data_IF_359254295619
#
_entry.id   IF_359254295619
#
_cell.length_a   1.000
_cell.length_b   1.000
_cell.length_c   1.000
_cell.angle_alpha   90.00
_cell.angle_beta   90.00
_cell.angle_gamma   90.00
#
_symmetry.space_group_name_H-M   'P 1'
#
loop_
_entity.id
_entity.type
_entity.pdbx_description
1 polymer ?
#
# COMPACT_ATOMS: atom_id res chain seq x y z
N UNK A 1 -9.16 12.61 22.74
CA UNK A 1 -8.05 11.27 23.36
C UNK A 1 -6.84 11.46 21.76
N UNK A 2 -5.92 11.67 22.14
CA UNK A 2 -4.72 11.42 20.75
C UNK A 2 -4.49 9.86 20.88
N UNK A 3 -5.09 9.64 19.82
CA UNK A 3 -4.83 8.06 19.63
C UNK A 3 -3.35 7.94 18.78
N UNK A 4 -2.94 6.95 19.68
CA UNK A 4 -1.70 6.61 19.44
C UNK A 4 -1.33 5.52 18.75
N UNK A 5 -1.27 5.48 17.22
CA UNK A 5 -0.72 4.72 16.40
C UNK A 5 0.53 3.86 16.33
N UNK A 6 0.27 2.73 16.54
CA UNK A 6 1.61 2.03 16.18
C UNK A 6 2.05 2.26 14.52
N UNK A 7 3.24 2.33 14.21
CA UNK A 7 3.11 1.92 12.48
C UNK A 7 3.91 0.22 12.32
N UNK A 8 3.28 -0.48 11.48
CA UNK A 8 4.08 -1.79 11.25
C UNK A 8 3.98 -2.26 9.85
N UNK A 9 4.76 -2.99 9.37
CA UNK A 9 4.92 -3.39 8.08
C UNK A 9 3.68 -4.08 8.08
N UNK A 10 2.59 -4.20 6.80
CA UNK A 10 1.81 -4.73 6.40
C UNK A 10 1.80 -5.83 5.24
N UNK A 11 0.67 -7.07 5.13
CA UNK A 11 1.11 -7.84 4.12
C UNK A 11 0.02 -7.28 3.11
N UNK A 12 0.14 -7.64 1.96
CA UNK A 12 -0.93 -7.30 0.93
C UNK A 12 -1.36 -8.47 -0.25
N UNK A 13 -1.89 -8.97 -0.77
CA UNK A 13 -2.15 -8.78 -2.21
C UNK A 13 -2.11 -7.94 -3.11
N UNK A 14 -1.19 -7.96 -3.93
CA UNK A 14 -0.84 -6.96 -4.90
C UNK A 14 -0.96 -7.05 -6.19
N UNK A 15 -1.30 -6.12 -7.35
CA UNK A 15 -1.77 -6.11 -8.59
C UNK A 15 -1.43 -4.42 -9.52
N UNK A 16 -0.69 -4.74 -10.39
CA UNK A 16 -0.25 -3.48 -10.91
C UNK A 16 -0.72 -3.50 -12.07
N UNK A 17 -0.84 -2.29 -12.87
CA UNK A 17 -1.34 -2.21 -14.03
C UNK A 17 -0.54 -1.01 -14.95
N UNK A 18 -0.53 -0.82 -16.02
CA UNK A 18 -0.47 0.33 -17.04
C UNK A 18 -1.59 1.19 -16.80
N UNK A 19 -1.54 2.85 -16.64
CA UNK A 19 -2.55 3.37 -16.97
C UNK A 19 -2.37 3.68 -18.31
N UNK A 20 -3.91 3.48 -18.63
CA UNK A 20 -3.77 4.46 -20.41
C UNK A 20 -2.53 4.08 -21.39
N UNK A 21 -2.14 3.52 -21.74
CA UNK A 21 -1.14 3.10 -22.11
C UNK A 21 -0.06 4.41 -22.22
N UNK A 22 0.14 4.49 -20.55
CA UNK A 22 1.02 5.62 -20.56
C UNK A 22 2.16 5.06 -19.48
N UNK A 23 3.28 6.16 -19.45
CA UNK A 23 4.46 5.74 -18.50
C UNK A 23 3.90 5.34 -16.94
N UNK A 24 2.86 5.64 -16.30
CA UNK A 24 2.12 5.39 -15.37
C UNK A 24 1.23 3.91 -15.22
N UNK A 25 2.15 3.43 -13.32
CA UNK A 25 1.83 2.29 -13.05
C UNK A 25 0.90 2.15 -11.87
N UNK A 26 -0.08 1.92 -11.89
CA UNK A 26 -0.81 1.75 -11.35
C UNK A 26 -1.06 0.65 -10.30
N UNK A 27 -0.27 0.61 -8.80
CA UNK A 27 -0.50 -0.81 -7.99
C UNK A 27 -1.13 -0.14 -6.71
N UNK A 28 -2.00 -1.54 -6.89
CA UNK A 28 -3.33 -2.01 -5.62
C UNK A 28 -2.96 -2.76 -4.76
N UNK A 29 -2.87 -2.62 -3.57
CA UNK A 29 -3.02 -3.55 -2.72
C UNK A 29 -4.44 -3.70 -2.01
N UNK A 30 -4.02 -5.36 -1.34
CA UNK A 30 -5.83 -5.52 -0.92
C UNK A 30 -5.55 -6.85 -0.26
N UNK A 31 -6.40 -6.24 0.92
CA UNK A 31 -6.24 -7.35 1.90
C UNK A 31 -7.12 -7.28 3.05
N UNK A 32 -6.91 -7.89 4.09
CA UNK A 32 -7.83 -7.93 5.13
C UNK A 32 -7.47 -7.42 6.27
N UNK A 33 -7.66 -6.64 7.51
CA UNK A 33 -7.36 -6.00 8.45
C UNK A 33 -7.90 -6.66 9.38
N UNK A 34 -7.34 -7.01 10.88
CA UNK A 34 -8.00 -7.68 12.06
C UNK A 34 -8.99 -6.93 12.96
N UNK A 35 -8.57 -5.90 12.65
CA UNK A 35 -9.66 -4.99 13.72
C UNK A 35 -9.96 -3.63 12.50
N UNK A 36 -11.45 -3.28 13.09
CA UNK A 36 -11.86 -1.94 12.46
C UNK A 36 -11.40 -0.75 12.54
N UNK A 37 -11.05 -0.42 13.51
CA UNK A 37 -9.86 0.94 13.94
C UNK A 37 -8.61 0.67 12.67
N UNK A 38 -7.95 -0.64 13.00
CA UNK A 38 -7.21 -0.39 12.21
C UNK A 38 -7.14 0.47 10.89
N UNK A 39 -5.94 0.97 10.07
CA UNK A 39 -5.62 1.38 8.97
C UNK A 39 -4.69 1.08 8.24
N UNK A 40 -4.89 0.44 6.84
CA UNK A 40 -4.09 0.03 5.87
C UNK A 40 -3.41 1.46 4.84
N UNK A 41 -2.25 1.89 4.52
CA UNK A 41 -1.77 2.62 3.14
C UNK A 41 -0.20 2.17 2.99
N UNK A 42 -0.10 2.37 1.73
CA UNK A 42 0.75 2.28 0.88
C UNK A 42 1.77 3.68 1.11
N UNK A 43 2.92 3.58 1.37
CA UNK A 43 4.17 4.39 1.83
C UNK A 43 5.44 4.23 0.72
N UNK A 44 5.87 5.08 0.41
CA UNK A 44 7.48 4.95 -0.38
C UNK A 44 8.18 5.10 0.30
N UNK A 45 9.05 4.47 -0.06
CA UNK A 45 10.43 4.25 0.44
C UNK A 45 11.49 5.05 0.33
N UNK A 46 12.22 5.92 0.89
CA UNK A 46 12.61 7.11 0.43
C UNK A 46 14.41 6.85 0.35
N UNK A 47 14.98 5.13 0.06
CA UNK A 47 16.03 5.09 -0.58
C UNK A 47 15.77 4.59 -1.44
N UNK A 48 14.79 4.51 -2.47
CA UNK A 48 14.55 4.33 -3.93
C UNK A 48 13.34 5.64 -4.54
N UNK A 49 14.18 6.02 -4.91
CA UNK A 49 13.84 7.53 -5.86
C UNK A 49 12.59 6.88 -6.98
N UNK A 50 13.93 5.70 -7.82
CA UNK A 50 13.20 5.47 -9.13
C UNK A 50 13.70 3.95 -9.42
N UNK A 51 12.95 2.94 -9.92
CA UNK A 51 11.64 3.17 -9.46
C UNK A 51 11.03 3.19 -8.49
N UNK A 52 9.95 4.03 -7.93
CA UNK A 52 9.54 4.10 -6.33
C UNK A 52 9.19 2.82 -5.70
N UNK A 53 9.82 2.42 -4.46
CA UNK A 53 9.49 1.36 -3.57
C UNK A 53 8.11 1.52 -3.05
N UNK A 54 7.34 0.65 -3.06
CA UNK A 54 6.10 1.07 -2.06
C UNK A 54 5.63 -0.17 -0.39
N UNK A 55 6.22 0.63 0.22
CA UNK A 55 5.30 -0.70 1.29
C UNK A 55 4.05 -0.36 2.11
N UNK A 56 3.53 -1.74 2.09
CA UNK A 56 2.12 -2.07 2.57
C UNK A 56 2.31 -1.43 4.32
N UNK A 57 1.97 -0.41 5.07
CA UNK A 57 1.92 -0.47 6.31
C UNK A 57 0.60 -0.26 6.65
N UNK A 58 0.55 -1.29 8.07
CA UNK A 58 -0.87 -0.98 9.06
C UNK A 58 -0.45 0.10 10.48
N UNK A 59 -1.16 0.99 10.41
CA UNK A 59 -1.77 1.70 11.86
C UNK A 59 -2.29 0.86 12.75
N UNK A 60 -1.86 0.74 13.32
CA UNK A 60 -2.29 -0.11 14.79
C UNK A 60 -2.84 1.03 15.93
N UNK A 61 -3.56 0.22 16.22
CA UNK A 61 -4.41 1.19 17.78
C UNK A 61 -4.16 0.25 19.10
N UNK A 62 -3.65 0.66 20.15
CA UNK A 62 -3.35 -0.65 21.66
C UNK A 62 -5.55 -1.27 21.85
N UNK A 63 -6.03 -1.03 20.96
CA UNK A 63 -7.19 -1.01 21.47
C UNK A 63 -7.82 -2.18 19.80
N UNK A 64 -8.16 -3.29 19.80
CA UNK A 64 -8.67 -3.19 18.22
C UNK A 64 -10.15 -3.88 18.94
N UNK A 65 -10.79 -3.53 17.85
CA UNK A 65 -12.44 -2.96 17.62
C UNK A 65 -12.83 -4.11 16.75
N UNK A 66 -13.39 -5.67 17.47
CA UNK A 66 -13.30 -7.14 16.59
C UNK A 66 -14.28 -7.21 15.63
N UNK A 67 -13.74 -6.61 14.79
CA UNK A 67 -14.25 -6.82 13.04
C UNK A 67 -13.25 -6.86 11.79
N UNK A 68 -13.52 -7.86 11.10
CA UNK A 68 -12.85 -7.47 10.12
C UNK A 68 -12.83 -6.83 9.20
N UNK A 69 -11.72 -5.80 8.61
CA UNK A 69 -12.00 -5.11 7.38
C UNK A 69 -11.69 -4.98 6.27
N UNK A 70 -12.06 -5.52 5.21
CA UNK A 70 -11.51 -5.51 3.93
C UNK A 70 -10.73 -4.03 3.50
N UNK A 71 -9.70 -3.77 3.06
CA UNK A 71 -9.00 -2.63 2.30
C UNK A 71 -8.55 -2.61 1.03
N UNK A 72 -8.40 -1.65 0.58
CA UNK A 72 -7.74 -1.83 -0.96
C UNK A 72 -7.29 -0.12 -1.33
N UNK A 73 -5.80 -0.22 -1.48
CA UNK A 73 -5.38 1.25 -1.43
C UNK A 73 -4.38 0.89 -2.69
N UNK A 74 -5.03 2.39 -3.69
CA UNK A 74 -4.00 2.27 -4.79
C UNK A 74 -2.91 3.43 -4.72
N UNK A 75 -2.00 3.55 -5.12
CA UNK A 75 -0.79 4.09 -5.87
C UNK A 75 -0.38 4.69 -7.22
N UNK A 76 -0.51 5.40 -7.73
CA UNK A 76 -0.06 5.79 -9.17
C UNK A 76 1.71 5.96 -9.34
N UNK A 77 2.53 5.35 -9.75
CA UNK A 77 3.79 5.69 -9.75
C UNK A 77 4.37 5.63 -11.53
N UNK A 78 4.83 6.70 -11.45
CA UNK A 78 6.02 7.21 -13.25
C UNK A 78 7.10 5.65 -13.17
N UNK A 79 6.80 4.83 -14.39
CA UNK A 79 8.22 3.87 -14.74
C UNK A 79 8.85 4.74 -15.54
N UNK A 80 9.96 4.64 -15.03
CA UNK A 80 11.01 5.60 -15.93
C UNK A 80 12.03 4.76 -16.05
N UNK A 81 11.84 3.17 -15.76
CA UNK A 81 13.08 2.03 -15.88
C UNK A 81 12.53 1.65 -17.69
N UNK A 82 11.65 1.94 -18.53
CA UNK A 82 11.83 1.97 -19.85
C UNK A 82 11.35 -0.12 -20.15
N UNK A 83 10.82 -0.54 -18.45
CA UNK A 83 10.76 -2.35 -18.82
C UNK A 83 9.01 -1.96 -19.18
N UNK A 84 8.76 -3.02 -20.22
CA UNK A 84 7.44 -2.85 -20.84
C UNK A 84 6.76 -4.48 -19.63
N UNK A 85 7.38 -4.83 -18.70
CA UNK A 85 6.46 -5.80 -17.84
C UNK A 85 6.53 -5.25 -16.26
N UNK A 86 5.39 -5.61 -15.89
CA UNK A 86 5.37 -5.48 -14.41
C UNK A 86 5.54 -6.25 -13.62
N UNK A 87 6.35 -6.64 -12.88
CA UNK A 87 6.28 -7.78 -11.58
C UNK A 87 5.96 -7.14 -10.26
N UNK A 88 5.23 -7.97 -9.60
CA UNK A 88 5.04 -7.40 -8.49
C UNK A 88 4.79 -8.91 -7.52
#
# INVERSE_FOLDING_TARGET
MSDTFTKVLGCASYRAHWVQRSNLVRLTATGVLPCLNYMAQLEQRAERVIPPNWNMVFYVEDYCQRALQPFSVSVVMTNSSGADAILV
#
